data_IF_873233487231
#
_entry.id   IF_873233487231
#
_cell.length_a   1.000
_cell.length_b   1.000
_cell.length_c   1.000
_cell.angle_alpha   90.00
_cell.angle_beta   90.00
_cell.angle_gamma   90.00
#
_symmetry.space_group_name_H-M   'P 1'
#
loop_
_entity.id
_entity.type
_entity.pdbx_description
1 polymer ?
#
# COMPACT_ATOMS: atom_id res chain seq x y z
N UNK A 1 -18.48 -67.04 31.71
CA UNK A 1 -17.28 -66.00 31.52
C UNK A 1 -17.26 -64.86 30.31
N UNK A 2 -17.94 -63.79 30.56
CA UNK A 2 -18.39 -62.82 29.76
C UNK A 2 -17.33 -61.48 29.74
N UNK A 3 -17.13 -61.75 28.54
CA UNK A 3 -16.03 -60.33 27.86
C UNK A 3 -17.22 -59.69 27.37
N UNK A 4 -16.73 -58.19 28.03
CA UNK A 4 -17.72 -57.18 27.85
C UNK A 4 -16.80 -56.60 26.70
N UNK A 5 -17.49 -56.02 25.75
CA UNK A 5 -16.44 -55.08 24.76
C UNK A 5 -16.41 -53.80 24.79
N UNK A 6 -15.53 -52.84 25.12
CA UNK A 6 -15.59 -51.65 25.53
C UNK A 6 -15.31 -50.77 24.17
N UNK A 7 -16.20 -50.08 23.47
CA UNK A 7 -15.97 -49.43 22.12
C UNK A 7 -15.76 -48.51 22.19
N UNK A 8 -13.95 -47.73 22.14
CA UNK A 8 -13.59 -46.53 22.38
C UNK A 8 -13.75 -45.74 21.29
N UNK A 9 -14.58 -44.52 21.34
CA UNK A 9 -15.10 -43.59 20.15
C UNK A 9 -14.37 -42.98 20.25
N UNK A 10 -13.32 -42.73 19.52
CA UNK A 10 -11.98 -41.77 19.29
C UNK A 10 -12.97 -40.23 18.56
N UNK A 11 -13.24 -39.41 19.42
CA UNK A 11 -13.78 -38.07 18.61
C UNK A 11 -12.29 -37.94 18.06
N UNK A 12 -12.06 -38.04 16.57
CA UNK A 12 -11.43 -37.27 15.59
C UNK A 12 -12.04 -35.39 15.38
N UNK A 13 -10.97 -35.04 16.05
CA UNK A 13 -11.45 -33.43 16.14
C UNK A 13 -11.06 -33.00 14.32
N UNK A 14 -12.68 -32.29 14.40
CA UNK A 14 -12.58 -31.76 12.61
C UNK A 14 -11.34 -30.59 12.89
N UNK A 15 -10.48 -30.30 12.19
CA UNK A 15 -9.66 -29.28 12.06
C UNK A 15 -10.66 -27.74 11.80
N UNK A 16 -10.20 -27.45 12.90
CA UNK A 16 -11.45 -25.89 12.90
C UNK A 16 -10.83 -25.48 11.51
N UNK A 17 -12.01 -25.01 10.81
CA UNK A 17 -11.70 -24.63 9.31
C UNK A 17 -12.09 -22.89 9.97
N UNK A 18 -10.49 -21.89 9.91
CA UNK A 18 -10.23 -21.12 10.60
C UNK A 18 -11.06 -19.95 9.29
N UNK A 19 -12.03 -19.51 9.22
CA UNK A 19 -13.07 -18.74 8.22
C UNK A 19 -12.03 -17.96 7.94
N UNK A 20 -12.10 -17.40 6.39
CA UNK A 20 -10.84 -16.48 5.87
C UNK A 20 -11.35 -15.04 7.12
N UNK A 21 -9.89 -14.69 7.53
CA UNK A 21 -10.17 -13.08 8.29
C UNK A 21 -10.71 -12.27 7.80
N UNK A 22 -11.74 -11.71 7.97
CA UNK A 22 -12.43 -10.47 7.49
C UNK A 22 -11.19 -9.40 7.19
N UNK A 23 -10.78 -9.04 5.81
CA UNK A 23 -10.14 -8.00 5.15
C UNK A 23 -10.54 -6.58 5.18
N UNK A 24 -10.12 -5.95 6.01
CA UNK A 24 -11.16 -4.25 5.94
C UNK A 24 -10.11 -3.47 5.24
N UNK A 25 -10.71 -2.99 3.82
CA UNK A 25 -9.87 -1.92 3.56
C UNK A 25 -10.27 -1.00 3.17
N UNK A 26 -9.41 0.37 2.95
CA UNK A 26 -9.74 1.76 2.99
C UNK A 26 -8.81 1.39 1.57
N UNK A 27 -8.96 3.17 1.23
CA UNK A 27 -8.43 3.97 -0.05
C UNK A 27 -8.52 5.21 0.55
N UNK A 28 -7.16 6.08 -0.09
CA UNK A 28 -6.88 7.62 0.05
C UNK A 28 -6.41 7.86 -1.18
N UNK A 29 -7.11 7.78 -2.06
CA UNK A 29 -6.75 8.72 -4.01
C UNK A 29 -7.16 10.50 -4.13
N UNK A 30 -5.93 11.06 -4.12
CA UNK A 30 -5.70 11.90 -4.74
C UNK A 30 -5.16 12.40 -6.69
N UNK A 31 -5.62 13.24 -6.37
CA UNK A 31 -5.26 13.93 -7.63
C UNK A 31 -5.01 15.16 -7.74
N UNK A 32 -3.49 15.31 -8.01
CA UNK A 32 -3.53 16.86 -8.37
C UNK A 32 -2.74 17.25 -9.32
N UNK A 33 -3.05 18.21 -10.70
CA UNK A 33 -3.08 18.36 -11.59
C UNK A 33 -2.24 19.86 -11.63
N UNK A 34 -2.02 20.56 -10.72
CA UNK A 34 -1.31 21.38 -10.82
C UNK A 34 0.23 20.93 -9.77
N UNK A 35 1.70 20.96 -10.28
CA UNK A 35 2.80 20.91 -9.76
C UNK A 35 4.09 22.29 -9.43
N UNK A 36 2.97 23.26 -9.55
CA UNK A 36 3.96 24.58 -9.17
C UNK A 36 4.18 24.87 -10.62
N UNK A 37 4.47 26.05 -10.53
CA UNK A 37 4.14 27.22 -11.26
C UNK A 37 5.34 26.71 -12.99
N UNK A 38 6.07 26.50 -12.83
CA UNK A 38 7.08 25.79 -13.81
C UNK A 38 6.81 23.96 -14.39
N UNK A 39 5.40 23.97 -14.13
CA UNK A 39 5.12 22.25 -14.59
C UNK A 39 3.53 22.67 -15.12
N UNK A 40 3.76 21.69 -16.48
CA UNK A 40 2.33 21.52 -16.94
C UNK A 40 1.10 21.11 -16.61
N UNK A 41 0.46 21.92 -15.90
CA UNK A 41 -0.79 21.09 -15.56
C UNK A 41 -1.39 19.73 -16.47
N UNK A 42 -1.81 18.93 -15.65
CA UNK A 42 -1.82 17.39 -16.21
C UNK A 42 -3.25 17.24 -16.35
N UNK A 43 -3.69 16.83 -17.68
CA UNK A 43 -4.96 16.78 -18.12
C UNK A 43 -5.99 15.97 -17.57
N UNK A 44 -5.08 14.78 -16.61
CA UNK A 44 -5.81 13.72 -16.31
C UNK A 44 -5.61 13.11 -15.17
N UNK A 45 -5.35 13.71 -14.52
CA UNK A 45 -4.95 13.70 -12.70
C UNK A 45 -6.48 12.80 -12.27
N UNK A 46 -7.45 13.51 -12.32
CA UNK A 46 -8.15 13.39 -11.92
C UNK A 46 -9.46 12.47 -12.27
N UNK A 47 -9.02 12.32 -13.65
CA UNK A 47 -10.12 11.60 -14.09
C UNK A 47 -9.32 10.06 -14.13
N UNK A 48 -7.63 9.52 -14.07
CA UNK A 48 -7.18 8.82 -13.30
C UNK A 48 -7.43 8.00 -12.31
N UNK A 49 -7.60 9.04 -11.17
CA UNK A 49 -7.75 8.83 -9.42
C UNK A 49 -9.68 8.10 -9.64
N UNK A 50 -10.06 8.48 -10.47
CA UNK A 50 -11.57 8.38 -10.99
C UNK A 50 -11.63 6.93 -11.55
N UNK A 51 -10.84 6.28 -12.39
CA UNK A 51 -10.71 5.24 -12.99
C UNK A 51 -10.41 3.90 -11.80
N UNK A 52 -9.65 4.91 -10.75
CA UNK A 52 -8.71 3.69 -9.93
C UNK A 52 -9.65 2.95 -9.07
N UNK A 53 -10.21 4.42 -8.50
CA UNK A 53 -11.59 4.71 -7.44
C UNK A 53 -12.86 3.52 -7.95
N UNK A 54 -13.11 3.39 -9.40
CA UNK A 54 -14.36 2.26 -9.84
C UNK A 54 -13.67 0.91 -9.80
N UNK A 55 -12.79 1.03 -9.74
CA UNK A 55 -11.69 -0.97 -10.19
C UNK A 55 -11.57 -0.78 -9.04
N UNK A 56 -11.19 -0.05 -8.05
CA UNK A 56 -11.42 -1.01 -6.60
C UNK A 56 -12.46 -1.10 -5.88
N UNK A 57 -13.50 -0.32 -6.32
CA UNK A 57 -15.17 -0.67 -5.97
C UNK A 57 -15.49 -1.37 -6.61
N UNK A 58 -15.48 -1.98 -7.95
CA UNK A 58 -16.06 -3.13 -8.49
C UNK A 58 -15.16 -4.19 -8.39
N UNK A 59 -13.72 -4.34 -8.42
CA UNK A 59 -13.00 -5.63 -8.43
C UNK A 59 -11.97 -5.61 -7.17
N UNK A 60 -11.21 -4.72 -6.51
CA UNK A 60 -10.93 -4.27 -5.79
C UNK A 60 -11.07 -4.82 -3.95
N UNK A 61 -12.41 -4.69 -4.13
CA UNK A 61 -13.06 -4.85 -2.76
C UNK A 61 -13.55 -3.36 -2.02
N UNK A 62 -12.91 -2.73 -2.78
CA UNK A 62 -12.87 -0.78 -1.49
C UNK A 62 -14.10 -0.39 -2.04
N UNK A 63 -15.49 -0.63 -0.99
CA UNK A 63 -16.36 0.07 -1.09
C UNK A 63 -16.31 1.70 -0.88
N UNK A 64 -16.87 2.08 -2.01
CA UNK A 64 -16.91 3.79 -1.79
C UNK A 64 -17.27 4.81 -0.31
N UNK A 65 -17.94 4.19 0.46
CA UNK A 65 -17.74 4.11 1.61
C UNK A 65 -16.59 3.92 2.49
N UNK A 66 -15.48 3.40 1.91
CA UNK A 66 -14.01 3.20 2.84
C UNK A 66 -12.80 4.16 1.70
N UNK A 67 -13.35 4.76 0.59
CA UNK A 67 -12.51 5.20 -0.11
C UNK A 67 -12.40 7.17 0.08
N UNK A 68 -11.54 7.40 0.20
CA UNK A 68 -11.27 9.10 0.78
C UNK A 68 -10.68 9.71 -0.77
N UNK A 69 -11.69 10.19 -1.72
CA UNK A 69 -10.81 10.80 -3.00
C UNK A 69 -10.96 12.55 -2.37
N UNK A 70 -9.46 12.70 -3.60
CA UNK A 70 -8.82 13.87 -3.38
C UNK A 70 -8.81 14.77 -4.69
N UNK A 71 -9.32 16.05 -4.77
CA UNK A 71 -9.12 16.66 -6.08
C UNK A 71 -7.96 18.09 -5.39
N UNK A 72 -7.34 18.23 -6.13
CA UNK A 72 -5.98 19.34 -5.79
C UNK A 72 -5.46 19.40 -4.62
N UNK A 73 -5.40 18.60 -3.70
CA UNK A 73 -5.23 18.61 -2.06
C UNK A 73 -3.60 19.71 -2.19
N UNK A 74 -3.99 20.32 -0.90
CA UNK A 74 -2.93 20.75 -0.35
C UNK A 74 -2.09 19.56 0.77
N UNK A 75 -0.79 20.10 0.87
CA UNK A 75 -0.03 18.97 2.12
C UNK A 75 -1.12 18.66 3.08
N UNK A 76 -1.37 19.34 3.75
CA UNK A 76 -2.30 19.60 4.66
C UNK A 76 -3.25 18.50 4.64
N UNK A 77 -4.21 18.67 3.66
CA UNK A 77 -5.61 17.96 3.01
C UNK A 77 -4.84 16.17 3.13
N UNK A 78 -3.76 16.24 2.51
CA UNK A 78 -3.85 15.12 1.88
C UNK A 78 -2.88 14.12 3.37
N UNK A 79 -2.45 14.60 4.32
CA UNK A 79 -1.80 14.64 5.83
C UNK A 79 -3.43 14.11 6.82
N UNK A 80 -4.13 14.98 6.35
CA UNK A 80 -5.23 15.10 7.67
C UNK A 80 -6.45 13.75 6.90
N UNK A 81 -6.22 13.58 5.68
CA UNK A 81 -7.01 12.32 5.14
C UNK A 81 -6.69 11.09 5.13
N UNK A 82 -5.45 11.07 5.75
CA UNK A 82 -4.38 9.76 6.06
C UNK A 82 -4.70 9.84 7.53
N UNK A 83 -4.86 10.54 8.07
CA UNK A 83 -4.90 10.41 9.81
C UNK A 83 -6.44 10.28 9.78
N UNK A 84 -7.35 10.59 9.50
CA UNK A 84 -8.41 10.91 9.65
C UNK A 84 -8.85 8.94 9.22
N UNK A 85 -8.52 8.28 8.89
CA UNK A 85 -8.25 6.35 8.82
C UNK A 85 -7.93 5.71 10.10
N UNK A 86 -7.38 6.78 10.97
CA UNK A 86 -6.37 5.43 11.64
C UNK A 86 -7.85 5.48 12.78
N UNK A 87 -8.53 6.27 13.23
CA UNK A 87 -9.87 5.38 14.12
C UNK A 87 -10.49 4.27 13.50
N UNK A 88 -10.45 3.93 12.21
CA UNK A 88 -10.95 3.68 11.33
C UNK A 88 -10.01 1.79 11.13
N UNK A 89 -8.87 1.98 10.95
CA UNK A 89 -7.96 1.23 11.05
C UNK A 89 -7.61 0.56 12.34
N UNK A 90 -7.84 1.28 13.51
CA UNK A 90 -7.85 1.15 15.31
C UNK A 90 -8.76 0.57 15.41
N UNK A 91 -10.32 0.48 15.22
CA UNK A 91 -11.16 -0.03 15.42
C UNK A 91 -11.10 -1.77 14.97
N UNK A 92 -10.48 -1.83 14.03
CA UNK A 92 -10.38 -3.37 13.53
C UNK A 92 -9.09 -4.17 14.23
N UNK A 93 -8.39 -3.42 15.07
CA UNK A 93 -7.47 -4.01 15.35
C UNK A 93 -7.39 -5.71 15.91
N UNK A 94 -6.78 -6.38 15.21
CA UNK A 94 -7.13 -7.65 15.28
C UNK A 94 -7.41 -8.57 13.89
N UNK A 95 -8.09 -7.87 13.18
CA UNK A 95 -8.46 -8.06 11.96
C UNK A 95 -6.88 -7.53 10.85
N UNK A 96 -7.47 -8.24 9.47
CA UNK A 96 -6.67 -7.71 8.59
C UNK A 96 -6.76 -6.34 7.89
N UNK A 97 -5.95 -5.14 7.95
CA UNK A 97 -6.74 -4.15 7.57
C UNK A 97 -5.24 -3.80 6.33
N UNK A 98 -6.07 -2.94 5.37
CA UNK A 98 -5.61 -2.69 3.87
C UNK A 98 -5.40 -1.68 3.77
N UNK A 99 -4.59 -0.76 3.53
CA UNK A 99 -4.66 0.61 2.84
C UNK A 99 -4.36 0.64 1.05
N UNK A 100 -5.14 1.12 0.83
CA UNK A 100 -4.48 1.73 -0.70
C UNK A 100 -4.42 3.12 -0.73
N UNK A 101 -3.05 3.69 -1.25
CA UNK A 101 -2.94 5.14 -1.01
C UNK A 101 -2.63 5.21 -3.12
N UNK A 102 -3.28 5.88 -3.74
CA UNK A 102 -2.93 6.20 -5.10
C UNK A 102 -2.89 7.71 -5.11
N UNK A 103 -1.86 8.03 -6.01
CA UNK A 103 -1.37 9.66 -6.27
C UNK A 103 -1.38 9.60 -7.85
N UNK A 104 -2.56 10.49 -8.54
CA UNK A 104 -2.00 11.28 -8.93
C UNK A 104 -1.63 12.08 -10.11
N UNK A 105 -0.51 12.53 -9.98
CA UNK A 105 -0.55 14.32 -10.50
C UNK A 105 1.47 13.98 -10.32
N UNK A 106 1.89 15.46 -9.96
CA UNK A 106 3.52 15.28 -10.00
C UNK A 106 4.51 15.11 -9.09
N UNK A 107 5.59 14.33 -8.68
CA UNK A 107 6.44 14.21 -7.92
C UNK A 107 8.06 14.08 -8.47
N UNK A 108 8.45 14.39 -7.52
CA UNK A 108 10.19 13.81 -7.86
C UNK A 108 11.19 13.26 -6.99
N UNK A 109 12.52 13.59 -6.66
CA UNK A 109 13.41 12.68 -5.69
C UNK A 109 12.95 12.85 -4.50
N UNK A 110 12.57 13.84 -4.24
CA UNK A 110 12.23 14.22 -2.35
C UNK A 110 10.80 14.30 -2.35
N UNK A 111 9.74 13.92 -2.74
CA UNK A 111 8.48 14.09 -2.63
C UNK A 111 7.12 14.49 -3.38
N UNK A 112 6.31 14.55 -3.10
CA UNK A 112 5.03 14.45 -4.29
C UNK A 112 4.70 16.18 -4.23
N UNK A 113 4.40 16.69 -5.72
CA UNK A 113 3.98 17.97 -5.56
C UNK A 113 2.57 18.51 -5.79
N UNK A 114 2.32 18.94 -4.46
CA UNK A 114 0.45 19.22 -4.67
C UNK A 114 0.81 20.87 -4.60
N UNK A 115 0.19 21.52 -5.61
CA UNK A 115 0.66 22.77 -5.78
C UNK A 115 1.71 23.24 -5.97
N UNK A 116 1.90 24.65 -5.17
CA UNK A 116 2.92 25.21 -4.49
C UNK A 116 3.53 24.39 -3.68
N UNK A 117 3.00 23.49 -2.76
CA UNK A 117 3.68 22.40 -1.50
C UNK A 117 4.16 21.42 -2.17
N UNK A 118 5.58 20.95 -1.17
CA UNK A 118 5.93 19.62 -1.43
C UNK A 118 5.80 18.57 -0.22
N UNK A 119 5.33 17.57 -0.53
CA UNK A 119 5.21 16.74 0.81
C UNK A 119 6.56 15.69 0.71
N UNK A 120 7.36 15.36 1.69
CA UNK A 120 8.36 15.02 1.38
C UNK A 120 8.40 12.95 1.56
N UNK A 121 8.47 12.37 0.71
CA UNK A 121 8.32 11.39 1.24
C UNK A 121 8.67 10.52 2.45
N UNK A 122 9.66 10.79 2.86
CA UNK A 122 9.89 10.58 4.46
C UNK A 122 8.84 10.85 5.83
N UNK A 123 7.85 12.36 5.43
CA UNK A 123 6.59 12.70 5.60
C UNK A 123 5.30 11.55 5.74
N UNK A 124 5.40 11.64 3.90
CA UNK A 124 4.52 10.55 3.59
C UNK A 124 4.23 9.26 4.02
N UNK A 125 5.67 8.79 4.41
CA UNK A 125 5.87 7.16 4.84
C UNK A 125 5.27 7.37 6.38
N UNK A 126 5.98 8.61 7.20
CA UNK A 126 5.30 8.49 9.00
C UNK A 126 3.70 8.62 8.99
N UNK A 127 3.50 9.31 8.40
CA UNK A 127 2.12 9.19 7.75
C UNK A 127 1.24 7.78 7.77
N UNK A 128 1.59 7.08 6.78
CA UNK A 128 1.15 5.97 6.39
C UNK A 128 1.73 4.94 7.33
N UNK A 129 2.33 5.39 8.55
CA UNK A 129 3.12 4.23 9.43
C UNK A 129 3.94 3.25 8.58
N UNK A 130 4.62 3.56 7.74
CA UNK A 130 5.93 2.65 6.83
C UNK A 130 7.22 3.36 7.60
N UNK A 131 7.18 3.26 8.88
CA UNK A 131 8.66 3.15 9.80
C UNK A 131 9.54 2.60 9.44
N UNK A 132 10.79 2.44 9.43
CA UNK A 132 11.99 1.86 9.71
C UNK A 132 12.78 1.00 8.47
N UNK A 133 13.81 0.23 8.38
CA UNK A 133 14.31 0.11 7.59
C UNK A 133 13.84 -1.37 7.33
N UNK A 134 14.04 -1.94 5.97
CA UNK A 134 13.87 -3.41 5.57
C UNK A 134 14.44 -4.32 6.40
N UNK A 135 15.36 -4.01 7.15
CA UNK A 135 15.53 -5.59 8.20
C UNK A 135 14.54 -5.65 9.29
N UNK A 136 14.09 -4.25 9.73
CA UNK A 136 13.03 -4.35 11.18
C UNK A 136 11.82 -5.01 10.31
N UNK A 137 11.67 -5.05 8.76
CA UNK A 137 10.45 -6.39 8.38
C UNK A 137 11.09 -7.99 7.90
N UNK A 138 12.48 -7.85 8.96
CA UNK A 138 13.07 -9.35 8.46
C UNK A 138 13.90 -9.45 7.26
N UNK A 139 13.82 -8.56 6.56
CA UNK A 139 14.98 -8.42 4.98
C UNK A 139 16.23 -7.99 5.63
N UNK A 140 16.83 -9.90 4.90
CA UNK A 140 18.46 -9.67 5.20
C UNK A 140 19.60 -9.26 4.03
N UNK A 141 20.46 -8.81 4.32
CA UNK A 141 21.48 -8.67 3.26
C UNK A 141 21.88 -9.65 1.88
N UNK A 142 21.39 -10.91 2.71
CA UNK A 142 21.72 -12.22 1.80
C UNK A 142 20.19 -12.20 0.45
N UNK A 143 19.51 -11.31 1.13
CA UNK A 143 17.97 -11.31 0.42
C UNK A 143 18.45 -10.28 -0.72
N UNK A 144 19.20 -9.40 -1.03
CA UNK A 144 19.11 -8.25 -1.61
C UNK A 144 19.23 -8.58 -2.84
N UNK A 145 19.98 -9.27 -3.74
CA UNK A 145 20.13 -9.98 -4.67
C UNK A 145 19.02 -10.73 -5.52
N UNK A 146 18.24 -11.58 -4.93
CA UNK A 146 17.24 -12.11 -5.33
C UNK A 146 15.97 -11.32 -5.21
N UNK A 147 16.22 -10.39 -4.48
CA UNK A 147 14.90 -9.17 -4.25
C UNK A 147 14.70 -8.38 -5.75
N UNK A 148 16.20 -7.55 -5.93
CA UNK A 148 16.60 -6.92 -7.34
C UNK A 148 16.08 -7.44 -8.23
N UNK A 149 16.62 -8.84 -8.23
CA UNK A 149 16.15 -9.70 -9.97
C UNK A 149 15.14 -10.09 -10.07
N UNK A 150 14.28 -10.06 -8.93
CA UNK A 150 12.42 -9.83 -8.82
C UNK A 150 11.67 -8.27 -9.04
N UNK A 151 12.43 -7.64 -8.46
CA UNK A 151 11.94 -6.59 -9.01
C UNK A 151 12.46 -5.31 -10.24
N UNK A 152 13.38 -6.39 -11.34
CA UNK A 152 13.69 -6.20 -12.30
C UNK A 152 12.47 -6.45 -13.67
N UNK A 153 11.56 -7.77 -12.44
CA UNK A 153 10.42 -7.90 -13.71
C UNK A 153 9.09 -7.28 -13.27
N UNK A 154 9.06 -6.04 -12.58
CA UNK A 154 8.43 -5.40 -12.02
C UNK A 154 8.01 -4.54 -13.28
N UNK A 155 6.65 -4.56 -13.57
CA UNK A 155 5.89 -3.55 -14.87
C UNK A 155 6.83 -1.89 -14.70
N UNK A 156 6.23 -1.40 -13.66
CA UNK A 156 6.88 -0.42 -13.43
C UNK A 156 8.51 -0.13 -13.74
N UNK A 157 9.29 -0.93 -13.81
CA UNK A 157 10.39 -1.13 -14.28
C UNK A 157 10.35 -1.00 -15.63
N UNK A 158 9.38 -2.26 -16.25
CA UNK A 158 9.52 -1.22 -17.72
C UNK A 158 9.05 -0.29 -18.38
N UNK A 159 8.37 0.71 -17.53
CA UNK A 159 7.78 1.59 -17.91
C UNK A 159 8.69 2.66 -17.64
N UNK A 160 9.88 2.56 -16.52
CA UNK A 160 10.39 3.72 -16.18
C UNK A 160 11.28 4.30 -17.20
N UNK A 161 11.29 5.72 -17.42
CA UNK A 161 12.33 6.59 -17.72
C UNK A 161 13.95 6.23 -18.14
N UNK A 162 14.05 6.04 -16.98
CA UNK A 162 15.70 5.38 -16.78
C UNK A 162 15.66 3.97 -16.83
N UNK A 163 16.05 3.07 -17.64
CA UNK A 163 16.43 1.68 -17.60
C UNK A 163 17.17 1.19 -16.24
N UNK A 164 16.57 0.84 -15.32
CA UNK A 164 17.93 0.63 -14.05
C UNK A 164 18.36 -1.32 -14.40
N UNK A 165 19.64 -0.89 -13.81
CA UNK A 165 20.61 -2.32 -13.85
C UNK A 165 19.93 -3.18 -12.71
N UNK A 166 20.52 -4.42 -12.87
CA UNK A 166 20.02 -4.82 -11.69
C UNK A 166 21.00 -4.09 -10.16
N UNK A 167 22.36 -4.42 -10.42
CA UNK A 167 22.97 -2.76 -9.21
C UNK A 167 22.49 -1.69 -9.14
N UNK A 168 21.75 -1.13 -9.70
CA UNK A 168 21.12 -0.37 -9.12
C UNK A 168 20.41 -0.43 -8.37
N UNK A 169 18.76 -1.56 -8.35
CA UNK A 169 18.08 -1.47 -7.47
C UNK A 169 18.65 -2.36 -5.93
N UNK A 170 19.88 -3.16 -6.61
CA UNK A 170 20.85 -3.71 -5.17
C UNK A 170 21.32 -2.60 -4.46
N UNK A 171 21.29 -1.78 -4.88
CA UNK A 171 22.38 -0.51 -4.03
C UNK A 171 20.97 0.17 -3.50
N UNK A 172 19.84 0.29 -3.96
CA UNK A 172 18.92 1.01 -3.45
C UNK A 172 18.31 0.34 -2.13
N UNK A 173 18.43 -1.11 -2.12
CA UNK A 173 17.52 -1.72 -1.19
C UNK A 173 18.97 -2.02 -0.10
N UNK A 174 20.32 -1.95 -0.10
CA UNK A 174 21.12 -1.93 0.50
C UNK A 174 21.23 -0.69 1.12
N UNK A 175 20.82 0.46 0.60
CA UNK A 175 20.98 1.96 1.36
C UNK A 175 19.58 1.77 2.32
N UNK A 176 18.59 0.80 1.99
CA UNK A 176 17.52 0.57 2.58
C UNK A 176 17.32 -0.44 3.73
N UNK A 177 17.97 -1.20 4.28
CA UNK A 177 19.12 -1.95 5.30
C UNK A 177 19.85 -1.26 5.91
#
# INVERSE_FOLDING_TARGET
MSVALVTLLALVGAPATEAPATVHRYAVLAAASHGGPDRAVLRYASKDAQAVSRVLDDLGGVPLAHQTRLEDPDRAGLLAAIRNLEPEITAHRGARVELFLYYSGHSDEEGLLLGEERLPYRELREALGVSGALEARGVKASDVRDLAATAMRDACLVTNPRRPTPRDLEVVLELAL
#
